data_IF_263194893534
#
_entry.id   IF_263194893534
#
_cell.length_a   1.000
_cell.length_b   1.000
_cell.length_c   1.000
_cell.angle_alpha   90.00
_cell.angle_beta   90.00
_cell.angle_gamma   90.00
#
_symmetry.space_group_name_H-M   'P 1'
#
loop_
_entity.id
_entity.type
_entity.pdbx_description
1 polymer ?
#
# COMPACT_ATOMS: atom_id res chain seq x y z
N UNK A 1 -3.32 -10.98 1.78
CA UNK A 1 -3.20 -10.55 2.93
C UNK A 1 -4.57 -9.96 4.26
N UNK A 2 -5.38 -10.82 4.84
CA UNK A 2 -6.47 -10.11 4.88
C UNK A 2 -6.72 -9.69 6.59
N UNK A 3 -6.53 -8.46 6.86
CA UNK A 3 -6.56 -7.73 8.44
C UNK A 3 -8.25 -8.25 9.40
N UNK A 4 -7.59 -9.06 10.10
CA UNK A 4 -8.73 -9.75 10.62
C UNK A 4 -8.28 -9.94 12.38
N UNK A 5 -8.91 -9.04 13.36
CA UNK A 5 -8.51 -9.71 14.70
C UNK A 5 -8.36 -10.37 15.22
N UNK A 6 -9.60 -11.53 15.21
CA UNK A 6 -9.99 -12.41 15.77
C UNK A 6 -9.48 -14.08 15.76
N UNK A 7 -9.04 -14.41 13.66
CA UNK A 7 -8.45 -14.98 13.16
C UNK A 7 -6.57 -15.70 13.71
N UNK A 8 -6.47 -16.23 13.75
CA UNK A 8 -4.84 -16.89 14.22
C UNK A 8 -4.08 -17.44 13.13
N UNK A 9 -3.25 -16.06 12.40
CA UNK A 9 -2.35 -16.62 11.82
C UNK A 9 -0.81 -15.99 12.26
N UNK A 10 -0.63 -14.27 11.75
CA UNK A 10 0.40 -13.32 12.40
C UNK A 10 0.19 -12.50 13.08
N UNK A 11 0.93 -12.08 13.75
CA UNK A 11 0.74 -10.51 14.56
C UNK A 11 1.33 -9.45 13.15
N UNK A 12 1.31 -8.17 13.31
CA UNK A 12 1.45 -7.47 12.11
C UNK A 12 3.42 -6.99 12.32
N UNK A 13 3.95 -7.59 13.42
CA UNK A 13 5.78 -7.37 13.93
C UNK A 13 5.72 -8.74 13.30
N UNK A 14 5.16 -9.61 13.04
CA UNK A 14 6.02 -11.47 12.60
C UNK A 14 5.53 -10.89 10.94
N UNK A 15 4.63 -9.86 10.16
CA UNK A 15 4.36 -9.97 9.24
C UNK A 15 5.13 -10.53 8.00
N UNK A 16 5.62 -11.50 7.19
CA UNK A 16 6.67 -11.84 6.19
C UNK A 16 6.36 -10.38 4.91
N UNK A 17 7.85 -9.62 4.98
CA UNK A 17 7.74 -8.47 4.23
C UNK A 17 8.64 -8.97 2.81
N UNK A 18 9.07 -10.14 2.61
CA UNK A 18 10.16 -10.67 1.75
C UNK A 18 9.10 -10.91 0.64
N UNK A 19 7.72 -10.69 0.42
CA UNK A 19 7.06 -11.42 -0.70
C UNK A 19 5.82 -9.49 -0.91
N UNK A 20 5.96 -9.57 -2.34
CA UNK A 20 4.94 -8.44 -2.44
C UNK A 20 3.74 -8.74 -1.89
N UNK A 21 3.47 -8.49 -0.57
CA UNK A 21 1.75 -7.69 0.05
C UNK A 21 0.86 -6.93 -0.22
N UNK A 22 -0.38 -7.10 -0.23
CA UNK A 22 -1.47 -6.59 -0.31
C UNK A 22 -2.25 -6.95 0.87
N UNK A 23 -2.46 -5.73 1.58
CA UNK A 23 -3.26 -5.37 2.88
C UNK A 23 -4.75 -5.56 2.58
N UNK A 24 -5.92 -6.06 3.15
CA UNK A 24 -6.95 -6.04 2.55
C UNK A 24 -7.68 -5.53 3.93
N UNK A 25 -8.24 -4.49 4.33
CA UNK A 25 -8.85 -4.24 5.12
C UNK A 25 -10.53 -4.03 5.06
N UNK A 26 -11.59 -4.42 6.18
CA UNK A 26 -12.82 -4.62 5.58
C UNK A 26 -13.54 -3.09 5.95
N UNK A 27 -14.56 -2.60 5.75
CA UNK A 27 -15.70 -1.83 6.22
C UNK A 27 -15.77 -1.90 7.92
N UNK A 28 -16.25 -0.54 8.21
CA UNK A 28 -16.60 -0.32 9.56
C UNK A 28 -17.65 -1.32 10.17
N UNK A 29 -18.62 -1.88 9.42
CA UNK A 29 -19.80 -2.47 9.76
C UNK A 29 -19.92 -4.04 9.53
N UNK A 30 -19.28 -4.03 8.33
CA UNK A 30 -18.94 -5.89 8.15
C UNK A 30 -18.13 -6.20 7.90
N UNK A 31 -16.50 -5.89 8.29
CA UNK A 31 -15.88 -6.30 8.28
C UNK A 31 -15.21 -6.57 6.61
N UNK A 32 -14.39 -7.41 6.59
CA UNK A 32 -13.84 -8.21 5.31
C UNK A 32 -14.70 -9.37 5.07
N UNK A 33 -15.15 -8.81 3.67
CA UNK A 33 -16.11 -9.69 2.78
C UNK A 33 -15.55 -11.37 2.81
N UNK A 34 -16.43 -12.33 2.64
CA UNK A 34 -16.30 -13.62 2.49
C UNK A 34 -15.46 -13.82 1.67
N UNK A 35 -15.55 -12.82 0.34
CA UNK A 35 -15.02 -13.62 -0.90
C UNK A 35 -13.59 -13.48 -0.68
N UNK A 36 -13.05 -12.40 -0.03
CA UNK A 36 -11.95 -11.47 0.75
C UNK A 36 -11.14 -12.63 1.64
N UNK A 37 -12.11 -13.27 2.17
CA UNK A 37 -11.37 -14.39 3.10
C UNK A 37 -11.06 -15.51 2.86
N UNK A 38 -12.06 -15.97 1.35
CA UNK A 38 -11.43 -16.98 0.60
C UNK A 38 -10.32 -17.17 -0.32
N UNK A 39 -9.89 -15.85 -0.11
CA UNK A 39 -9.03 -15.85 -1.32
C UNK A 39 -7.89 -15.24 -1.06
N UNK A 40 -7.53 -14.90 0.64
CA UNK A 40 -7.04 -14.16 0.99
C UNK A 40 -5.59 -15.27 1.38
N UNK A 41 -4.53 -15.24 1.08
CA UNK A 41 -3.14 -15.84 1.07
C UNK A 41 -2.75 -16.11 2.88
N UNK A 42 -3.55 -15.15 3.76
CA UNK A 42 -3.32 -15.32 5.01
C UNK A 42 -3.89 -14.08 5.99
N UNK A 43 -3.79 -14.08 6.77
CA UNK A 43 -4.59 -13.43 8.16
C UNK A 43 -3.23 -12.32 8.67
N UNK A 44 -3.57 -11.15 9.21
CA UNK A 44 -2.91 -10.47 9.72
C UNK A 44 -3.67 -9.60 10.83
N UNK A 45 -3.22 -9.77 12.34
CA UNK A 45 -4.06 -8.70 13.07
C UNK A 45 -2.95 -7.95 14.36
N UNK A 46 -3.84 -6.62 14.33
CA UNK A 46 -3.12 -5.86 15.37
C UNK A 46 -3.31 -6.67 16.84
N UNK A 47 -2.54 -6.20 17.72
CA UNK A 47 -2.38 -6.32 18.97
C UNK A 47 -3.24 -5.63 19.50
N UNK A 48 -4.37 -6.12 20.55
CA UNK A 48 -5.43 -5.51 21.34
C UNK A 48 -5.77 -6.03 22.84
N UNK A 49 -5.46 -4.81 23.52
CA UNK A 49 -5.38 -5.00 25.12
C UNK A 49 -6.68 -4.24 25.43
N UNK A 50 -7.66 -4.75 26.79
CA UNK A 50 -9.02 -4.31 26.98
C UNK A 50 -10.09 -4.67 26.53
N UNK A 51 -11.39 -4.11 26.96
CA UNK A 51 -12.37 -4.41 26.11
C UNK A 51 -12.64 -4.31 24.94
N UNK A 52 -11.98 -3.30 23.94
CA UNK A 52 -12.14 -2.67 22.36
C UNK A 52 -12.07 -4.30 21.37
N UNK A 53 -13.22 -4.19 20.78
CA UNK A 53 -12.98 -5.50 19.68
C UNK A 53 -12.40 -5.42 18.45
N UNK A 54 -12.19 -3.42 17.84
CA UNK A 54 -11.50 -3.32 17.43
C UNK A 54 -11.03 -1.59 17.49
N UNK A 55 -9.98 -1.74 16.37
CA UNK A 55 -9.35 -0.46 16.12
C UNK A 55 -10.42 0.78 15.22
N UNK A 56 -10.43 1.90 14.94
CA UNK A 56 -11.13 2.13 13.99
C UNK A 56 -10.14 2.09 12.58
N UNK A 57 -10.70 1.60 11.63
CA UNK A 57 -10.34 1.12 10.26
C UNK A 57 -9.01 2.05 10.00
N UNK A 58 -8.95 3.80 9.71
CA UNK A 58 -7.82 4.39 9.39
C UNK A 58 -6.97 4.49 10.51
N UNK A 59 -7.40 4.52 11.75
CA UNK A 59 -6.04 3.94 12.91
C UNK A 59 -5.42 2.72 12.54
N UNK A 60 -5.93 1.61 12.19
CA UNK A 60 -5.74 0.20 12.03
C UNK A 60 -4.74 0.13 10.47
N UNK A 61 -5.06 0.68 9.68
CA UNK A 61 -4.39 0.74 8.73
C UNK A 61 -2.64 1.90 8.93
N UNK A 62 -3.26 2.77 9.37
CA UNK A 62 -2.22 3.42 9.46
C UNK A 62 -0.66 2.87 10.51
N UNK A 63 -1.56 2.04 11.57
CA UNK A 63 -0.60 1.50 12.47
C UNK A 63 -0.17 0.27 11.66
N UNK A 64 -0.64 -0.68 10.95
CA UNK A 64 -0.16 -1.39 9.98
C UNK A 64 0.82 -1.12 9.11
N UNK A 65 0.17 0.27 7.99
CA UNK A 65 1.45 0.79 7.46
C UNK A 65 2.78 0.70 8.01
N UNK A 66 2.56 1.41 9.50
CA UNK A 66 3.35 2.02 10.17
C UNK A 66 4.84 0.97 10.27
N UNK A 67 4.21 0.00 10.72
CA UNK A 67 4.71 -1.29 11.70
C UNK A 67 5.56 -1.91 10.27
N UNK A 68 4.78 -2.03 9.03
CA UNK A 68 5.12 -2.80 7.86
C UNK A 68 6.24 -1.85 7.11
N UNK A 69 6.04 -0.74 7.15
CA UNK A 69 7.22 0.48 6.42
C UNK A 69 8.30 0.48 7.40
N UNK A 70 8.53 0.56 8.74
CA UNK A 70 9.44 0.47 9.73
C UNK A 70 10.32 -0.47 9.87
N UNK A 71 10.00 -1.91 9.58
CA UNK A 71 10.47 -3.23 9.43
C UNK A 71 10.91 -3.28 8.01
N UNK A 72 10.59 -2.64 7.17
CA UNK A 72 11.07 -2.51 5.58
C UNK A 72 11.88 -1.59 5.50
N UNK A 73 11.86 -0.42 5.91
CA UNK A 73 12.98 0.39 6.28
C UNK A 73 14.45 0.15 6.71
N UNK A 74 14.37 -0.84 7.78
CA UNK A 74 15.62 -1.68 8.27
C UNK A 74 15.74 -2.81 8.09
N UNK A 75 15.51 -3.12 7.00
CA UNK A 75 15.46 -4.13 6.10
C UNK A 75 16.54 -4.49 4.78
N UNK A 76 17.15 -5.68 4.66
CA UNK A 76 17.63 -5.62 3.34
C UNK A 76 17.08 -6.09 1.94
N UNK A 77 15.76 -6.11 2.19
CA UNK A 77 15.07 -6.23 1.30
C UNK A 77 14.95 -4.92 0.05
N UNK A 78 15.07 -5.37 -1.39
CA UNK A 78 14.62 -4.55 -2.15
C UNK A 78 12.90 -4.17 -2.47
N UNK A 79 12.63 -2.94 -1.77
CA UNK A 79 11.67 -2.93 -1.88
C UNK A 79 11.00 -1.14 -2.57
N UNK A 80 12.34 -0.87 -2.85
CA UNK A 80 12.04 0.55 -3.49
C UNK A 80 12.23 0.77 -4.81
N UNK A 81 11.33 1.89 -5.58
CA UNK A 81 11.44 1.73 -7.06
C UNK A 81 12.62 2.05 -7.51
N UNK A 82 13.04 1.36 -8.84
CA UNK A 82 13.80 1.52 -9.79
C UNK A 82 14.23 2.56 -9.68
N UNK A 83 15.12 3.37 -10.52
CA UNK A 83 15.10 4.78 -10.99
C UNK A 83 14.64 5.13 -12.23
N UNK A 84 14.35 4.42 -13.19
CA UNK A 84 13.17 4.45 -14.09
C UNK A 84 11.73 4.05 -13.48
N UNK A 85 11.50 3.48 -12.85
CA UNK A 85 9.81 3.54 -11.99
C UNK A 85 9.59 4.78 -11.70
N UNK A 86 10.79 5.51 -10.52
CA UNK A 86 10.42 6.65 -9.77
C UNK A 86 10.49 7.90 -10.75
N UNK A 87 11.27 7.99 -11.74
CA UNK A 87 10.32 9.02 -12.66
C UNK A 87 9.55 9.28 -13.55
N UNK A 88 8.97 7.85 -13.97
CA UNK A 88 7.94 7.88 -14.31
C UNK A 88 6.95 8.61 -13.58
N UNK A 89 6.75 7.90 -11.99
CA UNK A 89 5.94 8.16 -11.04
C UNK A 89 5.99 9.78 -10.50
N UNK A 90 7.26 10.64 -10.79
CA UNK A 90 7.66 11.93 -10.89
C UNK A 90 6.99 12.74 -12.22
N UNK A 91 7.24 12.09 -13.30
CA UNK A 91 6.33 12.54 -14.43
C UNK A 91 5.18 12.87 -14.63
N UNK A 92 4.16 11.65 -14.24
CA UNK A 92 3.10 11.23 -14.36
C UNK A 92 2.61 12.46 -13.25
N UNK A 93 2.58 12.21 -11.78
CA UNK A 93 2.51 13.36 -10.68
C UNK A 93 2.54 15.35 -11.49
N UNK A 94 3.42 15.33 -11.87
CA UNK A 94 4.03 16.59 -12.95
C UNK A 94 2.55 16.70 -13.93
N UNK A 95 2.92 15.85 -14.59
CA UNK A 95 1.34 15.86 -15.66
C UNK A 95 -0.13 16.26 -15.09
N UNK A 96 -0.16 15.77 -13.99
CA UNK A 96 -1.50 16.16 -13.21
C UNK A 96 -1.38 17.24 -12.11
N UNK A 97 -0.63 18.37 -12.20
CA UNK A 97 -0.19 19.62 -11.71
C UNK A 97 -0.56 20.35 -12.73
N UNK A 98 0.24 20.21 -14.13
CA UNK A 98 0.13 21.10 -15.19
C UNK A 98 -0.84 21.31 -15.83
N UNK A 99 -1.91 22.31 -16.08
CA UNK A 99 -2.96 22.44 -16.28
C UNK A 99 -2.67 22.69 -18.09
N UNK A 100 -3.04 21.68 -19.46
CA UNK A 100 -2.85 21.77 -20.60
C UNK A 100 -1.11 20.67 -20.44
N UNK A 101 -1.36 19.86 -19.69
CA UNK A 101 0.17 18.92 -19.99
C UNK A 101 -0.03 18.52 -21.51
N UNK A 102 -0.99 17.83 -22.02
CA UNK A 102 -0.44 17.57 -22.75
C UNK A 102 -0.37 18.08 -24.29
N UNK A 103 -0.71 19.63 -24.62
CA UNK A 103 -0.10 20.14 -25.17
C UNK A 103 0.82 20.63 -25.48
N UNK A 104 1.56 20.43 -24.12
CA UNK A 104 3.15 21.17 -23.88
C UNK A 104 3.73 19.99 -24.25
N UNK A 105 3.45 18.99 -23.90
CA UNK A 105 4.21 17.43 -24.07
C UNK A 105 3.93 17.15 -26.06
N UNK A 106 3.29 17.61 -26.67
CA UNK A 106 2.89 17.97 -27.87
C UNK A 106 3.66 18.60 -28.51
N UNK A 107 3.82 19.64 -27.91
CA UNK A 107 4.85 20.67 -28.57
C UNK A 107 6.05 20.56 -28.44
N UNK A 108 6.76 20.15 -27.03
CA UNK A 108 8.10 19.49 -26.53
C UNK A 108 8.49 18.43 -28.04
N UNK A 109 7.64 17.11 -27.69
CA UNK A 109 8.07 16.19 -29.01
C UNK A 109 8.23 16.62 -30.35
N UNK A 110 7.25 17.61 -30.60
CA UNK A 110 7.05 18.20 -31.79
C UNK A 110 9.05 19.19 -32.13
N UNK A 111 9.18 19.45 -31.43
CA UNK A 111 10.92 20.53 -31.03
C UNK A 111 11.60 19.50 -31.17
N UNK A 112 11.55 18.36 -30.55
CA UNK A 112 12.60 17.28 -30.45
C UNK A 112 13.01 16.61 -31.85
N UNK A 113 11.79 16.45 -32.65
CA UNK A 113 11.33 15.67 -33.74
C UNK A 113 12.20 16.53 -34.74
N UNK A 114 11.81 18.34 -34.60
CA UNK A 114 12.11 19.18 -35.81
C UNK A 114 13.95 19.35 -35.74
N UNK A 115 14.56 18.74 -34.93
CA UNK A 115 16.06 18.66 -34.57
C UNK A 115 17.00 17.54 -35.52
#
# INVERSE_FOLDING_TARGET
IATMPHEQDCMVEDLDITEKTALVFGTEHTGISDEVIKHADGFVKMPMYGFTESYNISVCAALMLYATTAKMRTSDINWQLSPEEELDVKLRWQSMTIKKYDTLLDLAIKRLKDK
#
